data_IF_056941939963
#
_entry.id   IF_056941939963
#
_cell.length_a   1.000
_cell.length_b   1.000
_cell.length_c   1.000
_cell.angle_alpha   90.00
_cell.angle_beta   90.00
_cell.angle_gamma   90.00
#
_symmetry.space_group_name_H-M   'P 1'
#
loop_
_entity.id
_entity.type
_entity.pdbx_description
1 polymer ?
#
# COMPACT_ATOMS: atom_id res chain seq x y z
N UNK A 1 -32.18 23.36 -30.75
CA UNK A 1 -31.30 22.52 -30.38
C UNK A 1 -30.31 22.65 -29.50
N UNK A 2 -29.77 24.07 -29.89
CA UNK A 2 -28.69 24.61 -29.02
C UNK A 2 -29.10 25.29 -27.31
N UNK A 3 -29.93 25.42 -26.87
CA UNK A 3 -30.44 25.48 -25.57
C UNK A 3 -30.44 24.55 -25.01
N UNK A 4 -30.58 23.70 -25.44
CA UNK A 4 -30.68 22.43 -24.47
C UNK A 4 -29.33 21.70 -23.67
N UNK A 5 -28.09 22.11 -25.00
CA UNK A 5 -27.22 21.85 -24.75
C UNK A 5 -26.25 22.75 -24.03
N UNK A 6 -26.66 23.98 -24.30
CA UNK A 6 -26.08 25.11 -22.91
C UNK A 6 -27.22 24.71 -21.56
N UNK A 7 -27.58 23.89 -21.17
CA UNK A 7 -28.63 24.13 -20.02
C UNK A 7 -27.97 22.67 -19.53
N UNK A 8 -27.69 21.46 -20.02
CA UNK A 8 -27.31 19.99 -19.87
C UNK A 8 -25.30 20.93 -19.34
N UNK A 9 -24.81 21.82 -20.02
CA UNK A 9 -23.63 21.99 -19.38
C UNK A 9 -23.14 22.70 -18.05
N UNK A 10 -24.55 23.46 -17.96
CA UNK A 10 -24.56 24.44 -16.66
C UNK A 10 -24.88 23.53 -15.57
N UNK A 11 -25.65 22.51 -15.95
CA UNK A 11 -25.36 21.34 -15.02
C UNK A 11 -24.86 20.76 -14.54
N UNK A 12 -24.22 20.01 -15.22
CA UNK A 12 -22.29 19.66 -15.05
C UNK A 12 -21.44 20.74 -14.27
N UNK A 13 -21.54 21.62 -14.52
CA UNK A 13 -20.93 22.65 -13.70
C UNK A 13 -21.42 22.93 -12.67
N UNK A 14 -22.51 22.80 -12.22
CA UNK A 14 -23.35 22.59 -10.82
C UNK A 14 -23.05 21.81 -10.24
N UNK A 15 -22.94 20.43 -10.72
CA UNK A 15 -23.09 19.30 -10.19
C UNK A 15 -21.50 19.38 -9.84
N UNK A 16 -20.76 19.53 -10.47
CA UNK A 16 -19.13 19.33 -10.10
C UNK A 16 -18.89 20.69 -9.04
N UNK A 17 -19.30 21.62 -8.90
CA UNK A 17 -18.94 23.19 -8.16
C UNK A 17 -19.65 22.19 -7.06
N UNK A 18 -20.96 21.36 -6.93
CA UNK A 18 -21.24 21.26 -5.21
C UNK A 18 -20.45 20.46 -4.89
N UNK A 19 -19.72 19.80 -5.41
CA UNK A 19 -19.38 18.55 -4.90
C UNK A 19 -18.08 18.75 -4.74
N UNK A 20 -17.23 20.03 -5.55
CA UNK A 20 -16.02 20.39 -4.69
C UNK A 20 -16.10 21.22 -3.73
N UNK A 21 -17.21 21.94 -3.90
CA UNK A 21 -17.44 23.32 -2.33
C UNK A 21 -17.83 22.22 -0.91
N UNK A 22 -18.38 20.97 -1.25
CA UNK A 22 -18.47 20.26 -0.25
C UNK A 22 -17.33 19.32 0.56
N UNK A 23 -16.48 18.85 -0.94
CA UNK A 23 -15.34 18.82 -0.04
C UNK A 23 -14.49 19.37 0.63
N UNK A 24 -14.75 21.12 -0.02
CA UNK A 24 -13.36 22.31 1.11
C UNK A 24 -14.17 22.43 2.18
N UNK A 25 -15.77 22.23 2.58
CA UNK A 25 -16.49 22.52 3.75
C UNK A 25 -15.96 21.86 4.38
N UNK A 26 -15.94 20.22 4.15
CA UNK A 26 -15.65 19.52 5.20
C UNK A 26 -14.06 20.12 5.91
N UNK A 27 -13.13 20.56 5.15
CA UNK A 27 -11.88 20.75 5.75
C UNK A 27 -11.49 21.91 6.43
N UNK A 28 -12.56 22.96 6.18
CA UNK A 28 -13.15 23.67 7.68
C UNK A 28 -13.75 23.46 8.46
N UNK A 29 -13.42 22.54 9.15
CA UNK A 29 -14.03 21.73 10.43
C UNK A 29 -13.16 23.55 11.80
N UNK A 30 -13.98 24.02 12.22
CA UNK A 30 -13.47 24.77 13.27
C UNK A 30 -12.81 24.55 13.62
N UNK A 31 -11.75 24.66 14.33
CA UNK A 31 -10.37 24.02 15.27
C UNK A 31 -11.62 24.20 16.33
N UNK A 32 -12.24 22.93 17.13
CA UNK A 32 -13.09 22.74 17.91
C UNK A 32 -11.99 23.94 19.08
N UNK A 33 -11.76 24.51 19.56
CA UNK A 33 -11.13 24.75 20.91
C UNK A 33 -10.82 23.60 21.67
N UNK A 34 -10.39 22.77 21.97
CA UNK A 34 -10.38 21.34 22.34
C UNK A 34 -9.67 22.80 23.99
N UNK A 35 -11.07 22.90 24.57
CA UNK A 35 -10.35 23.21 25.86
C UNK A 35 -9.78 21.89 26.66
N UNK A 36 -8.52 21.60 26.42
CA UNK A 36 -7.77 20.70 27.35
C UNK A 36 -8.32 21.10 28.89
N UNK A 37 -9.61 20.23 29.11
CA UNK A 37 -10.07 19.84 30.36
C UNK A 37 -8.59 19.14 30.92
N UNK A 38 -8.29 19.91 31.90
CA UNK A 38 -7.32 19.25 32.73
C UNK A 38 -7.48 18.00 33.10
N UNK A 39 -6.68 16.90 33.11
CA UNK A 39 -7.14 15.99 33.48
C UNK A 39 -7.65 15.64 34.68
N UNK A 40 -8.79 15.09 35.30
CA UNK A 40 -9.26 15.02 36.58
C UNK A 40 -8.02 13.98 37.20
N UNK A 41 -7.80 15.01 38.74
CA UNK A 41 -6.84 14.68 39.07
C UNK A 41 -6.42 12.78 39.70
N UNK A 42 -6.10 12.52 38.81
CA UNK A 42 -5.75 10.28 38.95
C UNK A 42 -4.80 10.45 40.58
N UNK A 43 -5.73 9.92 41.46
CA UNK A 43 -5.43 9.24 42.44
C UNK A 43 -4.54 8.08 41.98
N UNK A 44 -3.53 8.11 42.70
CA UNK A 44 -2.69 7.13 42.43
C UNK A 44 -2.36 5.81 43.78
N UNK A 45 -3.59 6.33 44.59
CA UNK A 45 -4.59 5.04 45.52
C UNK A 45 -5.79 4.96 45.61
N UNK A 46 -6.52 5.43 44.42
CA UNK A 46 -8.16 5.50 44.40
C UNK A 46 -8.18 4.15 43.90
N UNK A 47 -9.43 3.39 44.97
CA UNK A 47 -9.50 2.41 44.73
C UNK A 47 -10.84 1.89 42.99
N UNK A 48 -10.18 0.49 43.07
CA UNK A 48 -10.79 -0.47 42.55
C UNK A 48 -12.35 -0.01 41.68
N UNK A 49 -12.89 -0.32 40.94
CA UNK A 49 -14.59 -0.72 40.59
C UNK A 49 -14.65 0.50 39.24
N UNK A 50 -14.15 -0.45 37.93
CA UNK A 50 -15.13 -0.39 36.58
C UNK A 50 -13.84 -1.38 35.49
N UNK A 51 -12.92 -2.04 35.55
CA UNK A 51 -12.65 -2.90 35.34
C UNK A 51 -13.68 -4.06 34.71
N UNK A 52 -14.61 -3.66 34.17
CA UNK A 52 -15.85 -4.66 33.40
C UNK A 52 -14.77 -5.79 33.01
N UNK A 53 -15.18 -7.00 33.68
CA UNK A 53 -14.29 -7.93 33.51
C UNK A 53 -14.15 -8.70 31.83
N UNK A 54 -13.62 -8.68 30.89
CA UNK A 54 -13.68 -9.12 29.55
C UNK A 54 -14.60 -10.23 29.72
N UNK A 55 -15.55 -10.52 29.95
CA UNK A 55 -15.83 -12.09 29.82
C UNK A 55 -15.19 -12.52 29.30
N UNK A 56 -14.74 -14.17 29.99
CA UNK A 56 -13.93 -15.08 29.28
C UNK A 56 -14.87 -15.56 28.00
N UNK A 57 -15.67 -15.80 27.51
CA UNK A 57 -16.75 -15.71 26.77
C UNK A 57 -16.22 -14.94 25.73
N UNK A 58 -15.67 -13.64 25.81
CA UNK A 58 -15.65 -12.31 24.98
C UNK A 58 -14.30 -13.14 24.23
N UNK A 59 -13.24 -13.07 24.88
CA UNK A 59 -11.74 -13.64 24.35
C UNK A 59 -12.08 -14.77 23.72
N UNK A 60 -12.97 -15.67 23.85
CA UNK A 60 -12.86 -17.20 23.54
C UNK A 60 -14.06 -16.95 21.94
N UNK A 61 -14.92 -15.93 21.86
CA UNK A 61 -15.24 -15.99 20.55
C UNK A 61 -14.43 -15.36 20.10
N UNK A 62 -13.72 -13.93 20.25
CA UNK A 62 -12.83 -13.27 19.35
C UNK A 62 -11.64 -14.06 18.83
N UNK A 63 -10.65 -15.30 19.67
CA UNK A 63 -10.00 -16.31 19.19
C UNK A 63 -10.42 -16.90 18.08
N UNK A 64 -12.38 -17.57 18.41
CA UNK A 64 -12.78 -18.71 17.30
C UNK A 64 -12.84 -17.75 16.03
N UNK A 65 -13.44 -16.14 16.01
CA UNK A 65 -13.70 -15.95 14.84
C UNK A 65 -12.02 -15.54 14.06
N UNK A 66 -11.57 -15.58 15.11
CA UNK A 66 -10.05 -15.29 14.54
C UNK A 66 -9.72 -16.65 13.77
N UNK A 67 -9.71 -17.42 13.93
CA UNK A 67 -9.20 -18.56 14.08
C UNK A 67 -10.23 -19.11 12.59
N UNK A 68 -11.59 -19.19 12.49
CA UNK A 68 -12.63 -19.27 11.49
C UNK A 68 -11.85 -18.33 10.43
N UNK A 69 -11.56 -17.11 10.42
CA UNK A 69 -11.21 -15.97 8.98
C UNK A 69 -9.65 -16.47 8.73
N UNK A 70 -8.65 -16.95 9.63
CA UNK A 70 -7.41 -17.74 9.00
C UNK A 70 -7.60 -19.10 8.55
N UNK A 71 -8.60 -19.78 8.68
CA UNK A 71 -9.00 -21.25 7.82
C UNK A 71 -9.67 -20.89 6.53
N UNK A 72 -10.01 -19.40 6.81
CA UNK A 72 -10.84 -19.38 4.77
C UNK A 72 -10.02 -18.58 4.16
N UNK A 73 -8.51 -17.89 4.91
CA UNK A 73 -7.45 -17.48 4.70
C UNK A 73 -6.44 -18.71 3.76
N UNK A 74 -6.69 -19.88 4.14
CA UNK A 74 -5.90 -21.10 4.27
C UNK A 74 -6.40 -21.88 2.99
N UNK A 75 -8.17 -21.72 2.59
CA UNK A 75 -8.43 -22.19 1.68
C UNK A 75 -8.65 -21.23 0.53
N UNK A 76 -7.87 -20.41 0.58
CA UNK A 76 -7.79 -19.41 -0.42
C UNK A 76 -9.19 -18.12 -0.77
N UNK A 77 -9.46 -18.39 0.30
CA UNK A 77 -10.43 -16.71 0.09
C UNK A 77 -9.79 -15.65 0.56
N UNK A 78 -9.82 -14.94 -0.60
CA UNK A 78 -9.52 -13.40 -0.45
C UNK A 78 -10.32 -12.34 -0.12
N UNK A 79 -11.67 -12.68 0.45
CA UNK A 79 -12.45 -11.90 1.15
C UNK A 79 -11.86 -11.25 2.27
N UNK A 80 -11.24 -12.49 2.91
CA UNK A 80 -10.85 -12.34 4.20
C UNK A 80 -9.60 -11.08 4.71
N UNK A 81 -9.26 -10.75 3.71
CA UNK A 81 -7.99 -9.66 3.94
C UNK A 81 -9.37 -8.00 3.65
N UNK A 82 -10.11 -7.94 3.52
CA UNK A 82 -10.95 -7.08 3.47
C UNK A 82 -11.71 -6.83 4.79
N UNK A 83 -12.52 -8.08 5.35
CA UNK A 83 -13.18 -8.41 6.28
C UNK A 83 -11.86 -7.78 7.94
N UNK A 84 -10.50 -8.59 7.71
CA UNK A 84 -9.61 -8.18 8.65
C UNK A 84 -8.80 -6.32 8.70
N UNK A 85 -8.71 -5.80 7.37
CA UNK A 85 -8.95 -4.41 6.98
C UNK A 85 -9.70 -4.10 7.79
N UNK A 86 -10.96 -4.12 7.79
CA UNK A 86 -12.31 -2.88 8.18
C UNK A 86 -12.13 -3.33 9.74
N UNK A 87 -11.51 -4.35 10.19
CA UNK A 87 -11.84 -4.93 11.78
C UNK A 87 -10.56 -3.63 12.68
N UNK A 88 -9.42 -3.40 11.58
CA UNK A 88 -8.25 -2.84 11.67
C UNK A 88 -7.45 -3.26 12.64
N UNK A 89 -7.60 -4.40 12.11
CA UNK A 89 -6.39 -5.81 12.98
C UNK A 89 -5.64 -6.56 12.18
N UNK A 90 -4.37 -5.32 12.22
CA UNK A 90 -3.19 -5.67 11.46
C UNK A 90 -2.43 -6.87 11.28
N UNK A 91 -2.86 -7.17 12.75
CA UNK A 91 -2.12 -8.50 13.03
C UNK A 91 -2.70 -9.44 12.56
N UNK A 92 -4.25 -9.70 12.29
CA UNK A 92 -5.24 -10.76 11.89
C UNK A 92 -4.85 -10.71 10.02
N UNK A 93 -4.41 -9.27 9.42
CA UNK A 93 -4.46 -9.14 8.00
C UNK A 93 -2.84 -9.38 7.97
N UNK A 94 -2.13 -9.28 8.11
CA UNK A 94 -0.72 -9.79 7.88
C UNK A 94 -0.53 -11.47 8.11
N UNK A 95 -1.26 -11.96 9.22
CA UNK A 95 -1.57 -13.24 9.28
C UNK A 95 -2.30 -13.86 8.40
N UNK A 96 -3.63 -13.29 7.69
CA UNK A 96 -4.34 -14.01 6.41
C UNK A 96 -4.14 -13.77 5.26
N UNK A 97 -2.62 -12.66 4.87
CA UNK A 97 -1.92 -12.22 3.43
C UNK A 97 -1.12 -13.27 3.75
N UNK A 98 -0.28 -13.56 5.29
CA UNK A 98 0.89 -14.82 4.95
C UNK A 98 0.62 -15.81 4.46
N UNK A 99 -0.53 -16.36 4.82
CA UNK A 99 -1.68 -17.76 4.38
C UNK A 99 -1.95 -17.74 2.89
N UNK A 100 -2.39 -16.55 2.01
CA UNK A 100 -2.50 -16.51 1.13
C UNK A 100 -1.82 -16.62 0.12
N UNK A 101 -0.28 -15.91 0.74
CA UNK A 101 0.86 -16.42 0.05
C UNK A 101 1.41 -17.38 -0.24
N UNK A 102 1.57 -17.84 0.88
CA UNK A 102 1.65 -19.28 1.33
C UNK A 102 1.12 -20.42 0.08
N UNK A 103 -0.05 -20.36 0.08
CA UNK A 103 -1.48 -21.10 -0.68
C UNK A 103 -0.65 -20.93 -2.06
N UNK A 104 -0.65 -19.84 -2.58
CA UNK A 104 0.20 -19.13 -4.04
C UNK A 104 1.47 -19.56 -4.24
N UNK A 105 2.72 -20.42 -3.80
CA UNK A 105 3.93 -20.14 -3.54
C UNK A 105 4.17 -21.16 -4.50
N UNK A 106 3.72 -22.00 -5.52
CA UNK A 106 3.55 -22.41 -6.64
C UNK A 106 2.97 -22.02 -7.88
N UNK A 107 2.24 -21.26 -8.15
CA UNK A 107 1.61 -20.58 -9.03
C UNK A 107 1.04 -19.30 -9.18
N UNK A 108 2.55 -18.46 -10.23
CA UNK A 108 2.08 -17.73 -10.12
C UNK A 108 1.27 -16.76 -10.75
N UNK A 109 -0.12 -17.73 -11.01
CA UNK A 109 -1.19 -16.94 -11.82
C UNK A 109 -1.97 -16.27 -10.44
N UNK A 110 -1.56 -17.40 -9.41
CA UNK A 110 -2.34 -17.10 -8.57
C UNK A 110 -1.70 -15.96 -7.77
N UNK A 111 -0.45 -15.98 -7.12
CA UNK A 111 0.37 -14.68 -6.39
C UNK A 111 0.03 -13.44 -7.86
N UNK A 112 -0.06 -13.03 -8.71
CA UNK A 112 -0.19 -12.02 -9.48
C UNK A 112 -1.63 -11.44 -9.27
N UNK A 113 -2.70 -12.12 -8.73
CA UNK A 113 -4.48 -11.94 -8.93
C UNK A 113 -4.31 -11.30 -7.44
N UNK A 114 -3.61 -12.24 -6.53
CA UNK A 114 -3.15 -11.85 -4.46
C UNK A 114 -2.71 -10.30 -5.06
N UNK A 115 -1.63 -10.05 -5.46
CA UNK A 115 -0.52 -8.43 -5.91
C UNK A 115 -1.85 -7.80 -6.29
N UNK A 116 -2.81 -7.94 -7.63
CA UNK A 116 -3.55 -7.47 -8.11
C UNK A 116 -4.96 -6.74 -7.06
N UNK A 117 -5.29 -7.40 -6.82
CA UNK A 117 -6.04 -7.45 -5.55
C UNK A 117 -5.54 -6.53 -4.26
N UNK A 118 -4.73 -6.92 -3.82
CA UNK A 118 -4.46 -5.70 -2.71
C UNK A 118 -3.94 -4.45 -3.61
N UNK A 119 -3.58 -4.30 -4.55
CA UNK A 119 -3.51 -3.01 -5.73
C UNK A 119 -4.45 -2.27 -5.98
N UNK A 120 -5.73 -3.24 -6.25
CA UNK A 120 -6.78 -2.68 -6.93
C UNK A 120 -7.67 -1.28 -5.97
N UNK A 121 -7.40 -1.86 -4.63
CA UNK A 121 -8.28 -1.29 -3.73
C UNK A 121 -7.74 0.28 -2.80
N UNK A 122 -6.57 0.69 -3.07
CA UNK A 122 -5.91 1.61 -1.92
C UNK A 122 -5.55 1.69 -1.20
N UNK A 123 -6.77 1.06 -0.29
CA UNK A 123 -6.51 0.95 1.33
C UNK A 123 -6.10 -0.55 1.62
N UNK A 124 -6.17 -1.04 0.97
CA UNK A 124 -4.49 -2.48 1.38
C UNK A 124 -3.68 -2.16 1.18
N UNK A 125 -2.91 -2.72 2.30
CA UNK A 125 -1.48 -2.57 1.90
C UNK A 125 -0.92 -3.96 2.03
N UNK A 126 -0.11 -3.69 1.26
CA UNK A 126 1.00 -5.41 0.93
C UNK A 126 1.96 -5.79 2.55
N UNK A 127 2.14 -6.78 2.50
CA UNK A 127 2.91 -7.17 3.65
C UNK A 127 4.19 -7.32 2.88
N UNK A 128 5.76 -7.58 3.81
CA UNK A 128 6.66 -8.12 3.02
C UNK A 128 6.96 -9.44 2.34
N UNK A 129 5.93 -10.30 2.81
CA UNK A 129 6.17 -11.69 2.27
C UNK A 129 5.79 -11.41 1.03
N UNK A 130 4.85 -11.25 0.65
CA UNK A 130 3.63 -10.98 -0.92
C UNK A 130 4.40 -10.21 -1.82
N UNK A 131 5.22 -9.27 -1.44
CA UNK A 131 6.86 -8.40 -2.38
C UNK A 131 7.81 -9.30 -1.86
N UNK A 132 8.43 -9.93 -1.35
CA UNK A 132 9.48 -10.82 -1.28
C UNK A 132 9.19 -11.93 -2.45
N UNK A 133 7.65 -12.38 -2.34
CA UNK A 133 7.56 -13.34 -3.64
C UNK A 133 6.99 -12.65 -4.83
N UNK A 134 6.81 -11.72 -4.81
CA UNK A 134 6.68 -10.86 -6.19
C UNK A 134 7.72 -10.41 -6.87
N UNK A 135 9.00 -10.24 -5.95
CA UNK A 135 10.07 -10.14 -6.41
C UNK A 135 10.98 -11.29 -6.83
N UNK A 136 10.59 -12.46 -6.16
CA UNK A 136 11.83 -14.10 -6.70
C UNK A 136 10.78 -14.06 -7.69
N UNK A 137 9.39 -13.94 -7.98
CA UNK A 137 8.50 -14.68 -9.00
C UNK A 137 8.69 -13.70 -10.51
N UNK A 138 9.00 -12.88 -10.03
CA UNK A 138 9.73 -11.48 -11.32
C UNK A 138 10.95 -11.85 -11.87
N UNK A 139 12.21 -11.61 -11.16
CA UNK A 139 13.15 -12.49 -11.59
C UNK A 139 12.92 -13.93 -12.16
N UNK A 140 11.99 -14.64 -12.26
CA UNK A 140 12.32 -15.85 -12.64
C UNK A 140 11.75 -15.76 -14.08
N UNK A 141 11.00 -14.45 -14.41
CA UNK A 141 10.77 -13.96 -16.00
C UNK A 141 10.60 -12.63 -15.70
N UNK A 142 11.27 -12.15 -16.33
CA UNK A 142 11.86 -10.64 -16.13
C UNK A 142 10.72 -9.83 -17.50
N UNK A 143 9.81 -9.49 -17.07
CA UNK A 143 9.15 -8.63 -18.28
C UNK A 143 8.54 -7.70 -17.73
N UNK A 144 8.28 -6.42 -18.68
CA UNK A 144 8.41 -5.18 -18.94
C UNK A 144 7.18 -4.94 -17.77
N UNK A 145 5.96 -5.56 -18.05
CA UNK A 145 4.70 -4.89 -17.44
C UNK A 145 4.85 -5.84 -16.01
N UNK A 146 5.11 -6.73 -15.84
CA UNK A 146 5.22 -7.28 -14.23
C UNK A 146 6.20 -6.41 -13.61
N UNK A 147 7.15 -5.62 -13.96
CA UNK A 147 8.32 -5.56 -13.16
C UNK A 147 7.31 -3.66 -12.47
N UNK A 148 6.44 -3.12 -12.95
CA UNK A 148 5.53 -2.42 -12.91
C UNK A 148 4.71 -2.28 -11.52
N UNK A 149 4.35 -3.82 -11.60
CA UNK A 149 3.16 -4.56 -10.75
C UNK A 149 4.20 -4.69 -9.34
N UNK A 150 4.70 -5.49 -9.80
CA UNK A 150 6.42 -5.86 -8.71
C UNK A 150 6.86 -4.58 -7.72
N UNK A 151 7.04 -3.50 -8.35
CA UNK A 151 7.37 -2.12 -8.09
C UNK A 151 6.37 -1.59 -6.77
N UNK A 152 4.95 -1.72 -7.37
CA UNK A 152 4.13 -1.40 -7.07
C UNK A 152 3.79 -2.11 -5.47
N UNK A 153 3.92 -3.35 -5.52
CA UNK A 153 3.54 -3.97 -4.50
C UNK A 153 4.53 -3.66 -3.58
N UNK A 154 6.14 -4.07 -3.94
CA UNK A 154 6.85 -3.51 -3.21
C UNK A 154 7.18 -2.00 -2.39
N UNK A 155 6.36 -1.06 -3.19
CA UNK A 155 6.00 0.23 -2.01
C UNK A 155 4.94 0.03 -1.39
N UNK A 156 3.60 -0.61 -1.57
CA UNK A 156 2.86 -0.64 -0.74
C UNK A 156 3.04 -1.41 0.35
N UNK A 157 4.25 -1.97 0.92
CA UNK A 157 4.47 -2.71 1.85
C UNK A 157 5.05 -1.99 2.52
N UNK A 158 5.48 -0.51 2.72
CA UNK A 158 5.75 0.47 3.48
C UNK A 158 7.60 -0.39 3.89
N UNK A 159 7.88 -1.03 3.37
CA UNK A 159 9.66 -1.32 3.80
C UNK A 159 10.34 -0.52 2.84
N UNK A 160 10.74 0.32 2.93
CA UNK A 160 11.56 1.21 2.43
C UNK A 160 12.74 0.59 1.42
N UNK A 161 13.05 -0.65 2.72
CA UNK A 161 14.38 -1.38 2.33
C UNK A 161 14.31 -2.29 1.20
N UNK A 162 13.22 -2.94 1.57
CA UNK A 162 12.63 -4.17 0.46
C UNK A 162 12.13 -3.36 -0.59
N UNK A 163 11.78 -2.04 -1.04
CA UNK A 163 11.69 -1.33 -1.73
C UNK A 163 12.88 -1.07 -2.75
N UNK A 164 13.91 -0.83 -2.07
CA UNK A 164 14.90 -0.03 -2.91
C UNK A 164 15.68 -1.78 -3.10
N UNK A 165 15.62 -2.62 -2.63
CA UNK A 165 15.87 -4.32 -3.13
C UNK A 165 15.17 -4.40 -4.80
N UNK A 166 13.73 -4.29 -4.55
CA UNK A 166 12.79 -4.08 -5.44
C UNK A 166 13.15 -3.69 -6.48
N UNK A 167 13.85 -1.99 -6.44
CA UNK A 167 14.61 -0.97 -7.65
C UNK A 167 15.80 -2.15 -8.17
N UNK A 168 16.71 -2.13 -7.17
CA UNK A 168 17.65 -2.99 -7.36
C UNK A 168 17.86 -3.77 -8.58
N UNK A 169 17.15 -4.59 -8.07
CA UNK A 169 16.47 -5.85 -8.92
C UNK A 169 16.32 -5.54 -10.34
N UNK A 170 15.33 -5.00 -10.46
CA UNK A 170 14.94 -3.96 -11.65
C UNK A 170 15.84 -3.46 -12.56
N UNK A 171 16.63 -2.56 -11.88
CA UNK A 171 17.99 -1.76 -12.59
C UNK A 171 18.44 -2.59 -13.12
N UNK A 172 18.98 -3.82 -12.51
CA UNK A 172 19.77 -5.02 -13.04
C UNK A 172 19.45 -5.35 -14.16
N UNK A 173 18.48 -5.72 -14.34
CA UNK A 173 17.40 -6.66 -15.52
C UNK A 173 17.41 -5.50 -16.48
N UNK A 174 17.37 -4.47 -16.24
CA UNK A 174 16.92 -3.18 -17.31
C UNK A 174 18.10 -2.91 -18.32
N UNK A 175 19.23 -2.91 -17.10
CA UNK A 175 20.75 -2.91 -17.77
C UNK A 175 21.35 -4.28 -18.35
N UNK A 176 21.29 -5.03 -18.08
CA UNK A 176 21.63 -6.44 -18.74
C UNK A 176 21.19 -7.07 -19.84
N UNK A 177 20.35 -6.68 -20.28
CA UNK A 177 19.43 -6.91 -21.39
C UNK A 177 19.46 -6.07 -22.25
N UNK A 178 20.10 -6.76 -23.92
CA UNK A 178 20.18 -5.40 -25.02
C UNK A 178 18.52 -5.27 -25.66
N UNK A 179 17.83 -5.62 -25.08
CA UNK A 179 16.20 -5.88 -25.61
C UNK A 179 15.44 -5.33 -24.00
N UNK A 180 16.18 -4.05 -23.85
CA UNK A 180 15.52 -3.37 -22.95
C UNK A 180 14.04 -2.97 -22.71
N UNK A 181 13.16 -3.62 -21.78
CA UNK A 181 11.75 -3.28 -22.20
C UNK A 181 11.17 -1.92 -21.69
N UNK A 182 11.70 -1.04 -21.38
CA UNK A 182 12.02 0.61 -21.17
C UNK A 182 12.95 1.27 -21.27
N UNK A 183 13.01 2.43 -21.81
CA UNK A 183 13.98 3.38 -21.44
C UNK A 183 14.47 3.83 -19.88
N UNK A 184 15.77 4.15 -19.90
CA UNK A 184 16.07 4.27 -18.19
C UNK A 184 15.11 5.57 -17.76
N UNK A 185 14.45 6.58 -18.63
CA UNK A 185 13.87 7.96 -18.45
C UNK A 185 12.91 7.21 -17.69
N UNK A 186 12.05 6.07 -18.72
CA UNK A 186 11.04 5.90 -17.71
C UNK A 186 10.68 4.87 -17.16
N UNK A 187 12.03 4.41 -16.80
CA UNK A 187 12.39 3.51 -15.22
C UNK A 187 12.69 4.56 -14.42
N UNK A 188 13.20 5.56 -14.30
CA UNK A 188 13.36 6.93 -13.14
C UNK A 188 12.12 6.79 -13.01
N UNK A 189 10.93 7.04 -13.98
CA UNK A 189 9.74 8.06 -13.94
C UNK A 189 9.13 6.86 -12.89
N UNK A 190 9.00 5.43 -13.43
CA UNK A 190 8.42 4.40 -12.42
C UNK A 190 8.30 4.49 -10.70
N UNK A 191 9.48 4.13 -10.97
CA UNK A 191 10.38 3.99 -9.71
C UNK A 191 10.02 5.66 -8.65
N UNK A 192 10.10 6.46 -9.33
CA UNK A 192 9.88 8.27 -8.82
C UNK A 192 8.38 8.06 -8.00
N UNK A 193 7.32 7.67 -9.38
CA UNK A 193 6.29 7.56 -8.92
C UNK A 193 5.49 6.34 -7.53
N UNK A 194 6.32 4.93 -7.76
CA UNK A 194 6.18 4.23 -6.58
C UNK A 194 6.61 4.98 -5.00
N UNK A 195 7.14 5.22 -5.27
CA UNK A 195 8.20 6.04 -4.02
C UNK A 195 7.36 6.85 -3.71
N UNK A 196 6.09 7.30 -4.53
CA UNK A 196 5.20 7.93 -3.46
C UNK A 196 4.07 7.49 -2.80
N UNK A 197 3.89 5.87 -3.56
CA UNK A 197 2.90 5.11 -2.83
C UNK A 197 3.38 4.67 -1.17
N UNK A 198 5.13 4.44 -0.81
CA UNK A 198 4.97 4.20 0.18
C UNK A 198 4.56 5.35 1.49
N UNK A 199 4.37 4.45 2.61
CA UNK A 199 3.37 5.58 3.40
C UNK A 199 4.50 6.94 4.21
N UNK A 200 3.93 7.39 4.49
CA UNK A 200 4.55 8.66 5.14
C UNK A 200 5.78 8.42 5.94
N UNK A 201 5.58 7.49 7.00
CA UNK A 201 6.51 6.91 8.30
C UNK A 201 8.12 5.80 7.20
N UNK A 202 7.37 5.07 5.98
CA UNK A 202 8.58 4.76 5.01
C UNK A 202 9.59 5.28 4.86
N UNK A 203 8.70 6.58 4.28
CA UNK A 203 9.37 7.68 3.78
C UNK A 203 10.34 8.42 4.15
N UNK A 204 10.10 8.60 5.83
CA UNK A 204 10.70 9.67 6.48
C UNK A 204 11.60 8.94 7.69
N UNK A 205 11.79 7.33 7.08
CA UNK A 205 12.77 6.66 7.91
C UNK A 205 14.54 6.51 7.29
N UNK A 206 15.42 6.17 8.20
CA UNK A 206 16.14 6.14 7.51
C UNK A 206 16.69 5.57 6.49
N UNK A 207 16.55 4.51 6.09
CA UNK A 207 15.91 3.45 4.82
C UNK A 207 15.33 4.24 3.88
N UNK A 208 14.33 5.19 4.19
CA UNK A 208 13.75 5.78 2.96
C UNK A 208 14.42 6.99 2.56
N UNK A 209 15.40 7.76 3.57
CA UNK A 209 16.60 8.54 3.40
C UNK A 209 17.54 8.04 2.07
N UNK A 210 18.20 6.87 2.31
CA UNK A 210 19.12 6.08 1.57
C UNK A 210 18.36 5.82 0.47
N UNK A 211 17.23 5.35 0.38
CA UNK A 211 16.29 5.00 -0.94
C UNK A 211 16.16 6.14 -1.90
N UNK A 212 16.34 7.78 -1.37
CA UNK A 212 16.24 8.96 -1.78
C UNK A 212 17.79 9.29 -2.27
N UNK A 213 18.50 8.94 -1.60
CA UNK A 213 19.88 9.19 -1.91
C UNK A 213 20.16 8.31 -3.52
N UNK A 214 19.70 6.82 -3.72
CA UNK A 214 20.37 5.85 -4.25
C UNK A 214 18.97 5.79 -5.62
N UNK A 215 18.05 6.86 -5.67
CA UNK A 215 17.07 6.96 -6.19
C UNK A 215 18.27 8.43 -7.52
N UNK A 216 18.57 9.11 -6.77
CA UNK A 216 18.90 10.39 -7.41
C UNK A 216 20.62 9.80 -8.11
N UNK A 217 21.33 9.09 -7.28
CA UNK A 217 22.58 8.05 -8.49
C UNK A 217 22.07 7.13 -9.43
N UNK A 218 21.14 6.62 -9.44
CA UNK A 218 20.58 5.85 -10.47
C UNK A 218 20.31 6.71 -11.56
N UNK A 219 19.64 7.93 -11.09
CA UNK A 219 19.17 9.12 -12.04
C UNK A 219 20.30 9.38 -12.76
N UNK A 220 21.69 9.99 -12.49
CA UNK A 220 23.04 10.64 -12.90
C UNK A 220 23.88 9.14 -13.56
N UNK A 221 23.57 7.81 -12.96
CA UNK A 221 24.14 6.68 -14.25
C UNK A 221 23.32 6.88 -15.23
N UNK A 222 21.90 6.31 -15.52
CA UNK A 222 21.67 6.51 -16.68
C UNK A 222 21.38 7.52 -17.50
N UNK A 223 21.67 9.03 -16.96
CA UNK A 223 22.20 10.08 -17.68
C UNK A 223 23.36 10.25 -17.88
N UNK A 224 24.64 9.35 -17.42
CA UNK A 224 25.36 9.13 -18.14
C UNK A 224 25.30 8.17 -19.53
N UNK A 225 25.03 6.98 -19.39
CA UNK A 225 25.31 6.16 -20.54
C UNK A 225 24.30 6.35 -21.73
N UNK A 226 23.56 6.98 -21.57
CA UNK A 226 22.59 7.65 -22.91
C UNK A 226 23.73 8.66 -23.81
N UNK A 227 24.74 9.29 -23.02
CA UNK A 227 25.00 10.01 -23.83
C UNK A 227 26.73 9.31 -24.58
N UNK A 228 26.48 8.01 -24.06
CA UNK A 228 27.77 7.26 -24.79
C UNK A 228 27.09 6.45 -25.93
N UNK A 229 25.77 6.05 -26.07
CA UNK A 229 25.19 5.60 -27.18
C UNK A 229 24.56 6.68 -28.26
N UNK A 230 25.24 7.48 -28.35
CA UNK A 230 24.76 8.68 -28.89
C UNK A 230 25.91 9.36 -29.84
#
# INVERSE_FOLDING_TARGET
>A
MSAIFIIFLLFIAATTLAIYLSKRLLIDRPLVKRELDAPPPVSLFGGQGNELPIAIDDVQQLEKQRAELLARAANGDVSVLHEAHAAENETLYDAALDLLVTGCADDSECLRRLAAEVAAGGELRANRRLAEALIEDWKESPEGNLMAEMLHVAALSDDAALYEEAVNVALRFSCADNSRPMSGKDFCKLVESQFWVLSAQARASGAGFMLKERLAEIRRELAVSKREDS
#
